data_IF_450681987188
#
_entry.id   IF_450681987188
#
_cell.length_a   1.000
_cell.length_b   1.000
_cell.length_c   1.000
_cell.angle_alpha   90.00
_cell.angle_beta   90.00
_cell.angle_gamma   90.00
#
_symmetry.space_group_name_H-M   'P 1'
#
loop_
_entity.id
_entity.type
_entity.pdbx_description
1 polymer ?
#
# COMPACT_ATOMS: atom_id res chain seq x y z
N UNK A 1 0.58 10.77 -14.03
CA UNK A 1 0.60 9.49 -13.34
C UNK A 1 1.63 9.23 -12.56
N UNK A 2 1.22 8.76 -11.44
CA UNK A 2 2.15 8.09 -10.87
C UNK A 2 2.36 6.49 -10.72
N UNK A 3 3.51 5.93 -11.58
CA UNK A 3 3.47 4.07 -11.66
C UNK A 3 4.05 3.76 -10.47
N UNK A 4 4.29 2.41 -10.20
CA UNK A 4 5.27 2.15 -9.21
C UNK A 4 6.91 2.37 -10.24
N UNK A 5 6.74 1.72 -11.24
CA UNK A 5 7.82 2.21 -11.84
C UNK A 5 8.40 3.68 -11.59
N UNK A 6 7.98 4.86 -11.56
CA UNK A 6 7.77 6.22 -11.60
C UNK A 6 8.11 6.16 -9.82
N UNK A 7 7.89 5.51 -9.11
CA UNK A 7 7.93 5.61 -7.69
C UNK A 7 9.50 5.12 -6.95
N UNK A 8 9.33 3.98 -7.68
CA UNK A 8 10.83 3.38 -7.67
C UNK A 8 12.25 3.02 -8.72
N UNK A 9 12.46 4.60 -8.68
CA UNK A 9 12.97 4.84 -9.85
C UNK A 9 14.56 4.60 -8.98
N UNK A 10 15.51 3.61 -9.99
CA UNK A 10 16.96 4.00 -8.96
C UNK A 10 17.69 4.34 -10.18
N UNK A 11 17.74 4.97 -10.84
CA UNK A 11 18.10 4.83 -12.63
C UNK A 11 19.68 5.85 -11.84
N UNK A 12 19.68 6.78 -11.22
CA UNK A 12 20.47 7.75 -10.40
C UNK A 12 20.20 7.77 -9.38
N UNK A 13 21.64 8.29 -8.60
CA UNK A 13 21.99 8.18 -7.30
C UNK A 13 20.98 9.48 -6.64
N UNK A 14 20.75 11.02 -7.12
CA UNK A 14 19.96 11.39 -6.31
C UNK A 14 18.07 10.72 -6.63
N UNK A 15 17.72 9.88 -7.20
CA UNK A 15 16.23 9.42 -7.55
C UNK A 15 16.33 8.31 -6.31
N UNK A 16 17.52 7.32 -6.39
CA UNK A 16 18.10 6.16 -5.26
C UNK A 16 17.38 6.89 -4.10
N UNK A 17 18.63 7.75 -3.71
CA UNK A 17 18.35 8.39 -2.27
C UNK A 17 16.84 8.83 -1.76
N UNK A 18 16.33 9.35 -2.74
CA UNK A 18 14.68 9.59 -2.63
C UNK A 18 14.16 8.30 -2.19
N UNK A 19 14.47 7.41 -3.00
CA UNK A 19 13.36 6.05 -2.57
C UNK A 19 13.40 5.43 -1.22
N UNK A 20 15.14 5.40 -1.34
CA UNK A 20 16.46 4.90 0.15
C UNK A 20 15.44 5.65 1.35
N UNK A 21 15.43 6.97 1.14
CA UNK A 21 14.86 7.70 2.36
C UNK A 21 13.16 7.81 2.39
N UNK A 22 12.32 7.19 1.50
CA UNK A 22 11.02 7.17 1.71
C UNK A 22 10.71 5.82 2.23
N UNK A 23 11.94 4.63 1.71
CA UNK A 23 11.34 3.46 2.40
C UNK A 23 11.83 3.98 4.04
N UNK A 24 12.96 4.38 4.43
CA UNK A 24 12.87 4.65 5.47
C UNK A 24 12.64 5.47 6.81
N UNK A 25 11.82 6.12 5.79
CA UNK A 25 10.32 6.81 6.44
C UNK A 25 9.16 5.72 6.63
N UNK A 26 9.58 4.55 5.88
CA UNK A 26 8.40 3.86 5.93
C UNK A 26 8.76 2.43 6.63
N UNK A 27 8.10 1.60 5.93
CA UNK A 27 8.57 0.34 6.35
C UNK A 27 8.46 -0.63 5.07
N UNK A 28 8.97 -2.24 5.69
CA UNK A 28 9.57 -3.29 4.46
C UNK A 28 10.46 -3.39 3.64
N UNK A 29 11.49 -2.23 3.97
CA UNK A 29 12.86 -1.78 3.37
C UNK A 29 13.48 -3.13 2.86
N UNK A 30 13.20 -4.51 3.68
CA UNK A 30 13.54 -5.60 3.39
C UNK A 30 12.72 -6.35 2.61
N UNK A 31 11.85 -5.87 1.67
CA UNK A 31 10.76 -6.02 1.39
C UNK A 31 11.21 -5.53 -0.23
N UNK A 32 11.67 -4.73 -0.71
CA UNK A 32 12.01 -4.18 -1.79
C UNK A 32 12.11 -4.91 -2.86
N UNK A 33 13.36 -5.39 -3.06
CA UNK A 33 13.86 -6.20 -3.93
C UNK A 33 13.14 -7.57 -4.26
N UNK A 34 11.99 -8.12 -3.93
CA UNK A 34 11.01 -8.96 -4.06
C UNK A 34 10.22 -8.71 -4.21
N UNK A 35 9.58 -7.35 -4.10
CA UNK A 35 7.93 -6.42 -4.81
C UNK A 35 9.10 -5.94 -5.93
N UNK A 36 9.87 -5.22 -6.31
CA UNK A 36 10.14 -4.97 -7.69
C UNK A 36 10.10 -5.95 -8.32
N UNK A 37 10.67 -7.32 -7.96
CA UNK A 37 10.39 -8.60 -8.84
C UNK A 37 9.24 -8.67 -8.78
N UNK A 38 8.20 -8.66 -8.26
CA UNK A 38 6.96 -9.58 -8.43
C UNK A 38 5.93 -8.04 -9.38
N UNK A 39 6.08 -7.08 -8.93
CA UNK A 39 5.80 -5.57 -9.31
C UNK A 39 5.67 -5.47 -11.14
N UNK A 40 6.93 -6.24 -11.64
CA UNK A 40 6.93 -6.35 -13.04
C UNK A 40 5.66 -7.41 -14.04
N UNK A 41 5.29 -8.56 -13.15
CA UNK A 41 4.15 -9.34 -13.21
C UNK A 41 2.86 -8.83 -13.63
N UNK A 42 2.24 -9.96 -14.86
CA UNK A 42 0.98 -9.49 -15.40
C UNK A 42 -0.10 -9.38 -14.17
N UNK A 43 -0.14 -9.56 -13.23
CA UNK A 43 -1.08 -10.00 -12.34
C UNK A 43 -1.28 -8.63 -11.01
N UNK A 44 0.22 -7.79 -11.37
CA UNK A 44 0.43 -6.58 -10.77
C UNK A 44 -0.79 -5.85 -10.96
N UNK A 45 -1.48 -4.92 -10.07
CA UNK A 45 -2.59 -3.89 -9.87
C UNK A 45 -2.40 -2.91 -9.79
N UNK A 46 -1.89 -1.90 -10.51
CA UNK A 46 -1.50 -0.65 -10.65
C UNK A 46 -2.87 1.04 -9.62
N UNK A 47 -2.86 1.59 -9.37
CA UNK A 47 -3.73 2.60 -8.36
C UNK A 47 -2.91 3.69 -8.17
N UNK A 48 -2.46 4.38 -9.30
CA UNK A 48 -2.25 5.69 -9.27
C UNK A 48 -3.00 6.89 -8.76
N UNK A 49 -3.93 7.13 -8.91
CA UNK A 49 -4.71 8.29 -8.07
C UNK A 49 -4.47 7.59 -6.82
N UNK A 50 -4.73 6.81 -6.13
CA UNK A 50 -4.40 5.85 -4.46
C UNK A 50 -2.80 5.94 -3.99
N UNK A 51 -1.99 6.22 -4.91
CA UNK A 51 -1.05 5.54 -5.10
C UNK A 51 -0.35 4.20 -3.97
N UNK A 52 -1.09 3.72 -4.37
CA UNK A 52 -0.70 2.06 -4.18
C UNK A 52 -0.72 0.85 -5.83
N UNK A 53 -0.08 -0.26 -5.20
CA UNK A 53 0.18 -1.38 -5.91
C UNK A 53 -0.21 -2.35 -4.55
N UNK A 54 -0.78 -3.52 -6.10
CA UNK A 54 -1.25 -4.40 -5.02
C UNK A 54 -0.36 -5.05 -6.26
N UNK A 55 0.10 -6.60 -5.72
CA UNK A 55 1.16 -7.45 -6.34
C UNK A 55 0.35 -8.86 -5.82
N UNK A 56 0.17 -9.83 -6.00
CA UNK A 56 0.24 -11.50 -5.85
C UNK A 56 0.65 -11.55 -4.06
N UNK A 57 1.82 -11.01 -3.49
CA UNK A 57 2.09 -11.03 -1.90
C UNK A 57 2.50 -10.17 -1.51
N UNK A 58 1.91 -8.79 -2.15
CA UNK A 58 2.74 -7.62 -1.38
C UNK A 58 1.42 -6.06 -1.59
N UNK A 59 1.42 -5.72 -0.44
CA UNK A 59 0.58 -4.30 -0.49
C UNK A 59 1.65 -3.34 -0.28
N UNK A 60 1.93 -2.72 -1.66
CA UNK A 60 2.79 -1.26 -1.28
C UNK A 60 1.83 0.04 -1.59
N UNK A 61 2.44 1.00 -0.90
CA UNK A 61 1.50 2.40 -0.65
C UNK A 61 2.62 3.44 -0.58
N UNK A 62 2.38 4.77 -1.20
CA UNK A 62 3.39 5.69 -1.44
C UNK A 62 2.85 6.99 -0.96
N UNK A 63 2.87 7.08 0.27
CA UNK A 63 2.12 8.41 0.96
C UNK A 63 2.29 8.21 2.19
N UNK A 64 1.20 9.78 3.11
CA UNK A 64 1.82 9.46 4.49
C UNK A 64 2.52 10.48 4.71
N UNK A 65 2.84 11.28 6.08
CA UNK A 65 3.78 11.74 6.49
C UNK A 65 4.89 12.04 5.96
N UNK A 66 6.11 12.75 5.61
CA UNK A 66 7.24 12.61 5.31
C UNK A 66 7.15 12.16 3.66
N UNK A 67 6.78 11.72 2.95
CA UNK A 67 6.46 10.65 1.47
C UNK A 67 6.59 9.39 2.37
N UNK A 68 6.54 8.22 2.65
CA UNK A 68 6.88 7.02 2.88
C UNK A 68 6.61 6.10 1.86
N UNK A 69 6.94 5.14 2.05
CA UNK A 69 6.59 4.08 1.15
C UNK A 69 6.66 2.86 2.20
N UNK A 70 5.56 2.42 2.51
CA UNK A 70 5.43 1.35 2.52
C UNK A 70 4.96 -0.23 2.22
N UNK A 71 5.85 -1.23 2.26
CA UNK A 71 5.46 -2.20 1.48
C UNK A 71 5.21 -3.51 3.00
N UNK A 72 4.04 -3.89 2.81
CA UNK A 72 3.37 -5.01 3.24
C UNK A 72 3.35 -6.37 2.62
N UNK A 73 3.83 -7.34 3.09
CA UNK A 73 3.48 -8.58 2.55
C UNK A 73 1.76 -8.63 2.44
N UNK A 74 1.07 -9.52 1.71
CA UNK A 74 -0.51 -9.53 2.15
C UNK A 74 -0.28 -11.06 3.29
N UNK A 75 0.15 -11.61 3.51
CA UNK A 75 0.35 -12.57 4.89
C UNK A 75 0.90 -12.21 6.40
N UNK A 76 0.67 -11.07 6.27
CA UNK A 76 0.72 -10.21 7.69
C UNK A 76 0.18 -9.04 7.93
N UNK A 77 -1.36 -9.44 7.24
CA UNK A 77 -2.35 -8.17 7.05
C UNK A 77 -3.42 -9.20 7.24
N UNK A 78 -3.77 -8.77 8.45
CA UNK A 78 -5.14 -9.31 9.40
C UNK A 78 -6.44 -8.74 9.31
N UNK A 79 -6.39 -7.66 8.96
CA UNK A 79 -7.73 -6.49 8.62
C UNK A 79 -7.42 -5.75 7.54
N UNK A 80 -8.10 -5.63 6.63
CA UNK A 80 -8.70 -4.34 5.95
C UNK A 80 -10.05 -3.48 5.39
N UNK A 81 -9.58 -2.31 5.64
CA UNK A 81 -11.28 -1.60 5.89
C UNK A 81 -11.31 -0.37 5.69
N UNK A 82 -12.01 0.39 5.24
CA UNK A 82 -12.48 1.85 5.13
C UNK A 82 -12.28 2.60 6.33
N UNK A 83 -11.79 3.50 6.68
CA UNK A 83 -12.10 4.54 7.74
C UNK A 83 -12.30 5.97 7.61
N UNK A 84 -12.51 6.54 8.41
CA UNK A 84 -12.58 8.06 8.32
C UNK A 84 -11.76 8.75 9.42
N UNK A 85 -11.26 7.66 10.63
CA UNK A 85 -10.47 7.92 11.82
C UNK A 85 -9.04 7.65 11.45
N UNK A 86 -8.36 8.66 11.92
CA UNK A 86 -7.06 8.50 11.63
C UNK A 86 -6.21 9.35 12.55
N UNK A 87 -5.53 8.28 13.42
CA UNK A 87 -5.08 8.02 14.42
C UNK A 87 -5.71 9.04 15.75
N UNK A 88 -6.74 8.56 15.87
CA UNK A 88 -7.68 8.66 16.84
C UNK A 88 -8.49 10.02 16.88
N UNK A 89 -8.83 10.45 15.80
CA UNK A 89 -9.89 12.08 15.49
C UNK A 89 -10.39 12.06 14.16
N UNK A 90 -11.00 12.11 14.20
CA UNK A 90 -12.73 11.80 13.42
C UNK A 90 -12.33 12.77 11.65
N UNK A 91 -12.51 11.84 10.52
CA UNK A 91 -11.76 13.37 9.74
C UNK A 91 -13.24 13.73 8.79
N UNK A 92 -13.57 14.32 8.80
CA UNK A 92 -14.91 14.83 7.86
C UNK A 92 -14.97 14.84 6.71
N UNK A 93 -13.62 14.97 6.40
CA UNK A 93 -13.53 15.46 4.39
C UNK A 93 -12.82 14.10 4.11
N UNK A 94 -11.96 13.34 4.64
CA UNK A 94 -11.47 12.17 4.17
C UNK A 94 -12.23 10.84 4.69
N UNK A 95 -11.66 10.14 3.56
CA UNK A 95 -11.59 8.56 4.29
C UNK A 95 -9.98 7.75 3.47
N UNK A 96 -9.84 7.02 4.14
CA UNK A 96 -8.89 5.82 3.81
C UNK A 96 -9.11 4.16 3.81
N UNK A 97 -8.08 3.58 3.00
CA UNK A 97 -7.96 2.35 3.71
C UNK A 97 -6.87 1.73 4.88
N UNK A 98 -7.69 1.20 5.75
CA UNK A 98 -6.54 1.34 6.81
C UNK A 98 -6.43 -0.15 6.84
N UNK A 99 -4.84 -0.51 6.75
CA UNK A 99 -4.46 -1.89 6.52
C UNK A 99 -3.96 -2.36 7.90
N UNK A 100 -4.25 -3.40 8.83
CA UNK A 100 -3.75 -3.68 10.26
C UNK A 100 -2.83 -4.98 9.94
N UNK A 101 -1.40 -5.01 10.39
CA UNK A 101 -0.64 -5.79 10.44
C UNK A 101 -0.66 -7.00 12.03
N UNK A 102 -0.28 -8.14 11.42
CA UNK A 102 0.17 -8.91 12.77
C UNK A 102 0.56 -8.74 13.74
N UNK A 103 1.44 -7.85 13.56
CA UNK A 103 2.10 -6.48 14.29
C UNK A 103 1.46 -5.25 15.28
N UNK A 104 0.32 -5.67 15.23
CA UNK A 104 -0.47 -4.54 15.50
C UNK A 104 -0.49 -3.08 14.55
N UNK A 105 1.13 -3.11 13.80
CA UNK A 105 0.83 -1.77 12.87
C UNK A 105 -0.39 -1.31 11.78
N UNK A 106 -1.07 -0.37 12.40
CA UNK A 106 -1.86 0.33 11.42
C UNK A 106 -1.51 1.42 10.50
N UNK A 107 -1.81 1.14 8.99
CA UNK A 107 -1.34 2.06 7.95
C UNK A 107 -2.37 2.63 7.53
N UNK A 108 -2.33 3.92 7.71
CA UNK A 108 -3.27 4.57 7.05
C UNK A 108 -3.28 5.33 5.23
N UNK A 109 -3.86 4.44 4.56
CA UNK A 109 -3.38 4.20 3.22
C UNK A 109 -4.74 4.94 2.49
N UNK A 110 -4.30 5.62 0.84
CA UNK A 110 -5.05 5.58 0.04
C UNK A 110 -6.08 6.80 0.37
N UNK A 111 -5.93 7.60 1.13
CA UNK A 111 -6.69 8.99 1.66
C UNK A 111 -7.05 9.85 0.15
N UNK A 112 -8.68 9.87 0.28
CA UNK A 112 -9.13 10.24 -0.73
C UNK A 112 -10.29 11.12 0.06
N UNK A 113 -10.73 12.29 -0.46
CA UNK A 113 -12.20 13.08 -0.02
C UNK A 113 -13.10 12.07 0.20
N UNK A 114 -14.01 12.32 1.32
CA UNK A 114 -15.06 11.42 1.21
C UNK A 114 -15.95 11.03 0.51
N UNK A 115 -16.63 11.98 -0.69
CA UNK A 115 -17.04 12.01 -1.47
C UNK A 115 -16.28 11.42 -2.71
N UNK A 116 -15.27 11.44 -2.75
CA UNK A 116 -14.55 10.34 -3.93
C UNK A 116 -15.15 9.00 -4.81
N UNK A 117 -15.46 9.91 -5.85
CA UNK A 117 -16.77 8.91 -6.85
C UNK A 117 -16.19 8.34 -7.69
N UNK A 118 -14.78 7.78 -7.87
CA UNK A 118 -14.16 6.98 -8.67
C UNK A 118 -13.99 5.67 -7.99
N UNK A 119 -14.18 4.58 -8.86
CA UNK A 119 -14.28 3.11 -8.82
C UNK A 119 -12.92 2.88 -7.80
N UNK A 120 -11.73 2.75 -8.32
CA UNK A 120 -10.26 3.11 -7.88
C UNK A 120 -10.47 2.58 -6.71
N UNK A 121 -10.77 3.51 -5.77
CA UNK A 121 -10.60 3.03 -3.93
C UNK A 121 -11.91 2.16 -4.14
N UNK A 122 -12.82 1.77 -4.10
CA UNK A 122 -13.20 0.83 -3.36
C UNK A 122 -13.14 -0.59 -4.62
N UNK A 123 -12.47 -0.44 -5.37
CA UNK A 123 -11.87 -1.71 -6.08
C UNK A 123 -10.42 -2.36 -5.83
N UNK A 124 -9.84 -0.72 -5.52
CA UNK A 124 -8.58 -1.50 -4.05
C UNK A 124 -8.82 -2.27 -2.85
N UNK A 125 -10.06 -1.33 -2.26
CA UNK A 125 -10.62 -1.81 -1.12
C UNK A 125 -10.59 -3.27 -1.10
N UNK A 126 -11.28 -3.84 -2.11
CA UNK A 126 -12.23 -4.96 -2.56
C UNK A 126 -11.13 -6.07 -2.71
N UNK A 127 -10.33 -5.75 -3.60
CA UNK A 127 -9.09 -6.76 -4.21
C UNK A 127 -7.95 -6.84 -2.71
N UNK A 128 -7.79 -6.12 -2.22
CA UNK A 128 -6.76 -6.48 -1.20
C UNK A 128 -7.75 -7.06 0.10
N UNK A 129 -8.96 -6.74 0.23
CA UNK A 129 -9.51 -8.02 0.90
C UNK A 129 -9.40 -9.17 0.59
N UNK A 130 -9.77 -9.44 -0.80
CA UNK A 130 -9.80 -10.76 -1.25
C UNK A 130 -8.72 -11.11 -1.30
N UNK A 131 -7.25 -10.50 -1.77
CA UNK A 131 -6.09 -10.69 -1.72
C UNK A 131 -5.67 -11.67 0.02
N UNK A 132 -6.06 -10.93 0.99
CA UNK A 132 -5.59 -11.32 2.55
C UNK A 132 -6.54 -12.44 2.41
N UNK A 133 -7.93 -12.94 2.56
CA UNK A 133 -8.90 -13.63 2.32
C UNK A 133 -8.27 -15.03 1.72
N UNK A 134 -7.68 -15.05 0.61
CA UNK A 134 -7.43 -16.00 -0.56
C UNK A 134 -5.91 -16.85 0.72
N UNK A 135 -5.19 -15.30 1.08
CA UNK A 135 -4.14 -15.83 1.73
C UNK A 135 -4.53 -16.74 3.08
N UNK A 136 -5.56 -16.90 4.37
CA UNK A 136 -5.81 -17.10 5.14
C UNK A 136 -5.94 -18.64 4.45
N UNK A 137 -6.45 -19.14 3.46
CA UNK A 137 -6.35 -19.90 3.01
C UNK A 137 -5.03 -21.09 2.93
N UNK A 138 -4.30 -20.33 2.62
CA UNK A 138 -2.33 -20.84 2.45
C UNK A 138 -1.53 -20.41 3.76
N UNK A 139 -2.22 -20.16 5.42
CA UNK A 139 -1.97 -20.33 6.06
C UNK A 139 -2.12 -22.13 6.95
N UNK A 140 -1.66 -22.69 6.15
CA UNK A 140 -1.70 -24.37 6.32
C UNK A 140 -0.01 -24.56 6.82
N UNK A 141 0.64 -24.55 7.44
CA UNK A 141 1.24 -25.50 8.30
C UNK A 141 1.09 -25.33 10.26
#
# INVERSE_FOLDING_TARGET
MLTYEKVFNLSTDKKRNLVNTALANGIGSTYLETFMSEAKSTSTINFPKLKAVITNNYYCYYGSFKKAICIVPIADIVNVYSSNMFFNKYDYEQKGIVVETREGTKLYTARVSRNYKKDDYNEALNILIKRCLFNEGNLIA
#
